data_IF_023570175504
#
_entry.id   IF_023570175504
#
_cell.length_a   1.000
_cell.length_b   1.000
_cell.length_c   1.000
_cell.angle_alpha   90.00
_cell.angle_beta   90.00
_cell.angle_gamma   90.00
#
_symmetry.space_group_name_H-M   'P 1'
#
loop_
_entity.id
_entity.type
_entity.pdbx_description
1 polymer ?
#
# COMPACT_ATOMS: atom_id res chain seq x y z
N UNK A 1 4.76 22.08 15.74
CA UNK A 1 3.94 21.97 15.19
C UNK A 1 4.04 20.25 14.78
N UNK A 2 2.82 19.83 15.00
CA UNK A 2 2.38 18.03 14.57
C UNK A 2 2.13 18.10 13.63
N UNK A 3 2.86 17.15 12.89
CA UNK A 3 2.61 16.55 11.13
C UNK A 3 1.70 15.34 11.26
N UNK A 4 0.26 16.56 11.59
CA UNK A 4 -0.82 15.95 11.61
C UNK A 4 -2.00 15.36 10.53
N UNK A 5 -0.96 15.24 9.02
CA UNK A 5 -1.36 14.41 8.09
C UNK A 5 -0.57 14.01 7.20
N UNK A 6 0.31 12.96 6.87
CA UNK A 6 1.20 12.84 5.87
C UNK A 6 0.81 12.07 4.82
N UNK A 7 0.40 12.81 3.43
CA UNK A 7 -0.46 12.14 2.41
C UNK A 7 0.96 10.89 1.84
N UNK A 8 0.59 10.11 1.08
CA UNK A 8 1.49 9.28 1.09
C UNK A 8 1.73 8.81 -0.83
N UNK A 9 0.19 9.00 -1.24
CA UNK A 9 -0.08 8.66 -2.78
C UNK A 9 -1.67 9.64 -2.95
N UNK A 10 -1.72 9.94 -4.30
CA UNK A 10 -2.63 10.32 -5.13
C UNK A 10 -2.63 9.18 -6.59
N UNK A 11 -4.09 8.85 -6.58
CA UNK A 11 -4.41 8.42 -7.75
C UNK A 11 -5.54 9.10 -8.33
N UNK A 12 -5.23 9.44 -9.63
CA UNK A 12 -5.83 10.29 -10.54
C UNK A 12 -6.78 9.83 -11.72
N UNK A 13 -8.17 9.89 -11.59
CA UNK A 13 -8.75 9.01 -12.53
C UNK A 13 -9.79 9.80 -13.20
N UNK A 14 -10.96 9.54 -14.04
CA UNK A 14 -12.14 10.41 -14.56
C UNK A 14 -13.00 10.47 -13.44
N UNK A 15 -12.75 9.51 -12.35
CA UNK A 15 -14.02 10.06 -10.86
C UNK A 15 -13.23 11.17 -10.39
N UNK A 16 -12.12 12.00 -10.25
CA UNK A 16 -11.30 12.95 -10.06
C UNK A 16 -10.33 12.50 -9.34
N UNK A 17 -9.11 13.24 -8.23
CA UNK A 17 -7.99 12.56 -6.97
C UNK A 17 -8.73 11.97 -6.19
N UNK A 18 -7.89 10.65 -5.79
CA UNK A 18 -8.31 9.79 -4.85
C UNK A 18 -6.36 10.00 -4.00
N UNK A 19 -7.09 10.53 -2.40
CA UNK A 19 -5.33 10.82 -1.53
C UNK A 19 -5.86 9.40 -0.51
N UNK A 20 -4.00 9.28 -0.18
CA UNK A 20 -4.58 8.71 1.63
C UNK A 20 -3.13 8.70 1.65
N UNK A 21 -2.69 8.50 2.78
CA UNK A 21 -1.87 8.04 4.03
C UNK A 21 -1.41 8.43 5.09
N UNK A 22 -0.47 8.44 5.76
CA UNK A 22 -0.43 8.08 7.33
C UNK A 22 -1.30 9.05 8.12
N UNK A 23 -2.00 8.55 9.03
CA UNK A 23 -3.12 9.25 9.46
C UNK A 23 -4.00 10.46 9.09
N UNK A 24 -4.42 10.02 8.02
CA UNK A 24 -5.37 10.43 7.15
C UNK A 24 -7.07 9.29 7.88
N UNK A 25 -6.84 7.97 8.23
CA UNK A 25 -7.47 7.08 8.93
C UNK A 25 -8.76 7.20 7.53
N UNK A 26 -8.73 7.82 6.13
CA UNK A 26 -9.49 7.71 4.97
C UNK A 26 -9.18 7.61 3.71
N UNK A 27 -9.67 7.19 2.76
CA UNK A 27 -9.60 7.00 1.45
C UNK A 27 -9.84 8.49 0.85
N UNK A 28 -9.27 9.59 0.78
CA UNK A 28 -9.98 10.59 0.99
C UNK A 28 -10.58 11.44 -0.88
N UNK A 29 -11.40 11.41 -1.75
CA UNK A 29 -11.90 11.95 -2.64
C UNK A 29 -12.25 13.52 -3.14
N UNK A 30 -11.40 14.25 -4.34
CA UNK A 30 -11.35 15.52 -4.67
C UNK A 30 -11.99 14.92 -5.51
N UNK A 31 -13.26 15.85 -6.01
CA UNK A 31 -13.94 16.01 -6.96
C UNK A 31 -13.54 17.57 -8.18
N UNK A 32 -13.84 17.75 -9.23
CA UNK A 32 -13.38 18.46 -9.71
C UNK A 32 -13.61 20.29 -9.79
N UNK A 33 -14.16 20.44 -8.84
CA UNK A 33 -13.86 21.55 -8.00
C UNK A 33 -13.14 21.64 -6.47
N UNK A 34 -12.70 20.30 -6.69
CA UNK A 34 -11.76 20.65 -5.30
C UNK A 34 -12.26 20.38 -4.24
N UNK A 35 -13.20 19.89 -3.88
CA UNK A 35 -14.20 19.59 -2.49
C UNK A 35 -13.65 18.78 -2.15
N UNK A 36 -13.17 18.11 -0.85
CA UNK A 36 -12.92 17.25 -0.31
C UNK A 36 -13.65 16.26 0.68
N UNK A 37 -14.15 14.76 0.45
CA UNK A 37 -14.78 14.03 1.15
C UNK A 37 -13.92 12.52 1.32
N UNK A 38 -14.23 12.30 2.30
CA UNK A 38 -14.11 10.96 2.63
C UNK A 38 -15.16 10.25 1.66
N UNK A 39 -13.91 9.19 1.20
CA UNK A 39 -14.54 8.21 0.02
C UNK A 39 -15.03 6.61 1.45
N UNK A 40 -14.06 6.30 1.95
CA UNK A 40 -14.03 5.25 2.90
C UNK A 40 -13.24 5.35 3.97
N UNK A 41 -13.51 5.13 5.34
CA UNK A 41 -12.47 5.07 6.71
C UNK A 41 -11.36 3.64 6.16
N UNK A 42 -10.47 4.42 6.73
CA UNK A 42 -9.27 2.79 6.30
C UNK A 42 -8.97 2.51 7.89
N UNK A 43 -8.52 1.71 8.05
CA UNK A 43 -7.45 1.52 9.28
C UNK A 43 -6.29 2.25 9.47
N UNK A 44 -5.86 2.90 10.46
CA UNK A 44 -4.82 3.45 10.95
C UNK A 44 -3.63 2.93 10.94
N UNK A 45 -2.55 3.69 10.14
CA UNK A 45 -1.39 3.11 9.48
C UNK A 45 -1.52 2.87 8.06
N UNK A 46 -2.60 2.60 7.08
CA UNK A 46 -2.01 2.74 6.15
C UNK A 46 -1.07 3.92 5.26
N UNK A 47 -0.56 3.48 4.40
CA UNK A 47 0.04 4.42 3.55
C UNK A 47 -0.29 4.46 2.15
N UNK A 48 -0.81 3.57 1.32
CA UNK A 48 -1.53 3.56 0.20
C UNK A 48 -2.43 3.20 -0.18
N UNK A 49 -3.57 3.41 -0.53
CA UNK A 49 -4.73 3.10 -0.86
C UNK A 49 -5.32 3.52 -2.35
N UNK A 50 -6.50 2.82 -2.97
CA UNK A 50 -7.03 3.50 -4.13
C UNK A 50 -8.20 3.18 -4.05
N UNK A 51 -9.19 3.52 -4.87
CA UNK A 51 -10.67 2.68 -5.41
C UNK A 51 -10.09 1.74 -6.32
N UNK A 52 -10.65 0.50 -6.13
CA UNK A 52 -10.20 -0.66 -6.68
C UNK A 52 -11.40 -1.38 -6.84
N UNK A 53 -11.65 -2.05 -8.09
CA UNK A 53 -13.43 -2.44 -8.38
C UNK A 53 -14.57 -2.11 -7.85
N UNK A 54 -15.63 -2.54 -7.15
CA UNK A 54 -16.41 -2.27 -6.05
C UNK A 54 -16.42 -1.76 -4.94
N UNK A 55 -15.09 -1.46 -4.24
CA UNK A 55 -13.93 -1.76 -3.37
C UNK A 55 -13.04 -0.83 -2.84
N UNK A 56 -12.25 -1.12 -1.97
CA UNK A 56 -10.73 -0.50 -2.12
C UNK A 56 -9.71 -1.46 -1.45
N UNK A 57 -8.58 -0.93 -2.32
CA UNK A 57 -7.22 -1.18 -2.64
C UNK A 57 -6.21 -1.14 -1.96
N UNK A 58 -5.44 -1.51 -0.47
CA UNK A 58 -4.77 -0.79 0.14
C UNK A 58 -3.72 -1.56 1.31
N UNK A 59 -2.22 -0.90 1.46
CA UNK A 59 -1.40 -1.66 2.50
C UNK A 59 -2.16 -1.39 4.06
N UNK A 60 -2.13 -2.28 5.22
CA UNK A 60 -2.16 -2.28 6.51
C UNK A 60 -0.75 -2.81 6.38
N UNK A 61 0.08 -1.89 7.39
CA UNK A 61 0.99 -1.93 7.52
C UNK A 61 1.27 -2.07 9.16
N UNK A 62 0.19 -1.75 9.97
CA UNK A 62 -0.14 -2.47 11.21
C UNK A 62 -0.58 -3.86 11.50
N UNK A 63 -1.02 -4.57 10.57
CA UNK A 63 -1.16 -5.42 10.11
C UNK A 63 -0.36 -6.36 9.57
N UNK A 64 0.88 -5.71 9.14
CA UNK A 64 1.71 -6.72 7.66
C UNK A 64 0.85 -7.65 6.42
N UNK A 65 -0.07 -6.60 6.00
CA UNK A 65 -0.73 -7.08 4.73
C UNK A 65 -1.23 -5.94 3.62
N UNK A 66 -1.22 -6.28 2.50
CA UNK A 66 -2.21 -5.97 1.78
C UNK A 66 -3.36 -6.49 1.79
N UNK A 67 -4.86 -5.84 1.60
CA UNK A 67 -6.08 -5.61 1.87
C UNK A 67 -6.92 -5.46 0.51
N UNK A 68 -7.61 -6.10 0.07
CA UNK A 68 -8.74 -5.74 -1.02
C UNK A 68 -10.01 -5.95 -0.68
N UNK A 69 -10.88 -5.04 -0.26
CA UNK A 69 -12.03 -5.04 0.24
C UNK A 69 -13.29 -4.37 -0.70
N UNK A 70 -14.32 -5.31 -0.84
CA UNK A 70 -15.46 -5.25 -1.69
C UNK A 70 -16.37 -4.60 -1.11
N UNK A 71 -17.52 -4.22 -1.07
CA UNK A 71 -18.26 -3.38 -0.71
C UNK A 71 -19.52 -4.19 -0.23
N UNK A 72 -19.20 -5.58 -0.74
CA UNK A 72 -20.18 -6.52 -0.27
C UNK A 72 -19.47 -7.57 1.28
N UNK A 73 -18.60 -7.05 1.53
CA UNK A 73 -17.60 -7.32 2.66
C UNK A 73 -16.76 -8.24 2.64
N UNK A 74 -16.70 -9.04 1.11
CA UNK A 74 -15.35 -9.76 0.56
C UNK A 74 -14.27 -9.22 0.61
N UNK A 75 -13.04 -9.90 1.28
CA UNK A 75 -12.14 -9.18 1.28
C UNK A 75 -10.48 -10.33 0.44
N UNK A 76 -9.96 -10.01 0.17
CA UNK A 76 -8.50 -10.79 -0.06
C UNK A 76 -7.51 -10.39 1.02
N UNK A 77 -6.88 -10.92 1.79
CA UNK A 77 -5.74 -10.62 2.45
C UNK A 77 -4.02 -10.95 2.25
N UNK A 78 -3.06 -10.75 1.60
CA UNK A 78 -1.82 -10.93 1.59
C UNK A 78 -0.64 -10.76 2.57
N UNK A 79 -0.42 -11.94 3.33
CA UNK A 79 0.70 -11.13 4.23
C UNK A 79 1.84 -10.75 3.58
N UNK A 80 3.09 -9.80 3.91
CA UNK A 80 3.78 -9.45 3.51
C UNK A 80 5.06 -10.62 3.92
N UNK A 81 5.86 -10.89 2.92
CA UNK A 81 7.22 -11.55 3.56
C UNK A 81 8.12 -11.20 4.04
N UNK A 82 8.32 -12.02 4.74
CA UNK A 82 9.32 -11.87 6.27
C UNK A 82 10.86 -12.60 5.55
N UNK A 83 11.95 -12.18 6.18
CA UNK A 83 13.32 -13.34 6.39
C UNK A 83 13.51 -12.98 8.02
N UNK A 84 14.58 -14.41 7.47
CA UNK A 84 15.29 -15.09 8.74
C UNK A 84 16.04 -13.46 9.81
N UNK A 85 15.44 -13.15 11.03
CA UNK A 85 16.20 -12.18 11.60
C UNK A 85 18.02 -12.08 11.72
N UNK A 86 18.18 -13.02 11.57
CA UNK A 86 19.71 -13.51 11.26
C UNK A 86 20.22 -12.77 10.16
N UNK A 87 19.22 -12.93 9.32
CA UNK A 87 19.85 -12.09 8.00
C UNK A 87 19.64 -10.46 7.65
N UNK A 88 18.65 -9.83 8.51
CA UNK A 88 18.21 -8.50 9.02
C UNK A 88 20.22 -7.79 9.42
N UNK A 89 19.69 -6.63 8.58
CA UNK A 89 20.71 -5.51 9.29
C UNK A 89 20.40 -4.44 9.76
N UNK A 90 21.50 -4.03 10.53
CA UNK A 90 20.50 -2.40 11.58
C UNK A 90 19.85 -2.81 12.51
N UNK A 91 19.58 -4.12 12.58
CA UNK A 91 18.47 -3.88 13.93
C UNK A 91 18.74 -3.59 14.98
N UNK A 92 19.82 -3.69 15.64
CA UNK A 92 20.50 -3.01 17.02
C UNK A 92 20.60 -1.44 17.19
N UNK A 93 20.06 -0.37 15.83
CA UNK A 93 20.06 1.09 15.89
C UNK A 93 18.89 1.49 15.83
N UNK A 94 17.86 0.61 16.27
CA UNK A 94 16.37 1.26 16.51
C UNK A 94 16.10 0.83 17.82
N UNK A 95 16.51 1.73 18.70
CA UNK A 95 15.44 1.08 19.97
C UNK A 95 14.59 1.89 20.33
N UNK A 96 14.10 2.67 19.36
CA UNK A 96 12.78 2.87 19.33
C UNK A 96 11.54 1.54 18.60
N UNK A 97 11.87 0.61 17.95
CA UNK A 97 11.19 -0.28 17.46
C UNK A 97 10.60 0.59 16.28
N UNK A 98 10.54 1.34 15.72
CA UNK A 98 9.80 2.16 14.74
C UNK A 98 10.14 1.23 13.24
N UNK A 99 11.82 1.23 13.10
CA UNK A 99 11.83 -0.22 12.11
C UNK A 99 11.46 -1.43 12.38
N UNK A 100 10.98 -2.09 11.89
CA UNK A 100 10.59 -3.60 11.78
C UNK A 100 10.06 -4.05 10.25
N UNK A 101 10.70 -5.43 9.88
CA UNK A 101 10.20 -6.38 8.49
C UNK A 101 8.55 -6.10 8.51
N UNK A 102 7.52 -6.37 7.46
CA UNK A 102 6.35 -6.76 7.55
C UNK A 102 5.99 -5.35 6.84
N UNK A 103 6.40 -4.29 7.11
CA UNK A 103 5.68 -2.76 6.76
C UNK A 103 5.01 -2.85 5.34
N UNK A 104 4.21 -3.15 4.72
CA UNK A 104 3.67 -2.57 3.87
C UNK A 104 3.57 -1.24 3.37
N UNK A 105 4.09 -0.53 2.52
CA UNK A 105 4.13 0.73 2.06
C UNK A 105 3.72 0.75 0.53
N UNK A 106 4.43 0.64 -0.42
CA UNK A 106 3.89 0.75 -1.75
C UNK A 106 3.30 -0.04 -2.15
N UNK A 107 2.45 0.39 -3.11
CA UNK A 107 1.28 -0.02 -3.44
C UNK A 107 1.53 0.56 -5.31
N UNK A 108 0.92 -0.38 -6.38
CA UNK A 108 0.76 -0.63 -7.54
C UNK A 108 -0.21 -1.71 -8.12
N UNK A 109 -1.23 -0.97 -9.31
CA UNK A 109 -1.52 -2.03 -9.89
C UNK A 109 -0.85 -2.52 -11.01
N UNK A 110 -0.41 -3.67 -11.46
CA UNK A 110 0.14 -3.72 -12.33
C UNK A 110 -1.03 -4.08 -13.59
N UNK A 111 -1.96 -4.93 -13.28
CA UNK A 111 -3.40 -5.22 -14.12
C UNK A 111 -4.31 -5.42 -12.90
N UNK A 112 -5.19 -5.93 -14.31
CA UNK A 112 -6.58 -5.68 -12.94
C UNK A 112 -6.74 -7.04 -12.03
N UNK A 113 -5.46 -8.03 -11.75
CA UNK A 113 -5.62 -9.03 -10.71
C UNK A 113 -4.48 -8.95 -10.41
N UNK A 114 -3.14 -8.75 -11.02
CA UNK A 114 -2.01 -8.38 -10.68
C UNK A 114 -1.61 -7.18 -9.84
N UNK A 115 -1.48 -7.00 -8.53
CA UNK A 115 -0.71 -6.21 -7.67
C UNK A 115 0.70 -6.30 -7.54
N UNK A 116 1.51 -4.66 -7.06
CA UNK A 116 2.53 -5.09 -6.62
C UNK A 116 2.88 -4.44 -5.32
N UNK A 117 3.61 -4.77 -4.45
CA UNK A 117 2.99 -4.07 -2.79
C UNK A 117 5.03 -4.44 -2.46
N UNK A 118 5.41 -2.91 -2.17
CA UNK A 118 6.27 -2.33 -1.72
C UNK A 118 6.65 -2.42 0.02
N UNK A 119 7.35 -3.28 0.41
CA UNK A 119 7.36 -3.71 1.97
C UNK A 119 9.06 -3.52 2.45
N UNK A 120 9.27 -3.72 4.01
CA UNK A 120 10.45 -3.74 4.44
C UNK A 120 10.86 -5.16 4.97
N UNK A 121 12.20 -5.52 4.89
CA UNK A 121 13.07 -4.51 3.98
C UNK A 121 13.56 -4.74 2.52
N UNK A 122 13.24 -3.55 2.24
CA UNK A 122 12.90 -2.91 0.55
C UNK A 122 13.14 -4.11 -0.25
N UNK A 123 11.61 -4.88 -0.14
CA UNK A 123 11.28 -5.89 -1.09
C UNK A 123 9.52 -5.45 -2.13
N UNK A 124 10.16 -5.98 -2.88
CA UNK A 124 8.80 -5.74 -3.58
C UNK A 124 8.04 -7.06 -3.95
N UNK A 125 7.22 -7.57 -3.81
CA UNK A 125 6.44 -8.47 -3.91
C UNK A 125 5.06 -8.83 -5.17
N UNK A 126 4.99 -9.47 -5.50
CA UNK A 126 3.79 -9.75 -6.93
C UNK A 126 2.72 -10.32 -6.32
N UNK A 127 1.49 -9.99 -6.19
CA UNK A 127 0.52 -10.89 -6.00
C UNK A 127 -0.08 -10.90 -7.08
N UNK A 128 -1.35 -12.14 -7.07
CA UNK A 128 -2.24 -12.41 -8.05
C UNK A 128 -3.74 -12.30 -7.11
N UNK A 129 -4.73 -11.62 -7.25
CA UNK A 129 -5.47 -11.32 -6.44
C UNK A 129 -6.83 -12.23 -6.45
N UNK A 130 -7.02 -12.62 -7.74
CA UNK A 130 -8.07 -14.17 -8.40
C UNK A 130 -7.68 -15.27 -8.14
N UNK A 131 -6.15 -15.38 -8.54
CA UNK A 131 -5.87 -16.98 -7.79
C UNK A 131 -5.63 -16.98 -6.32
N UNK A 132 -5.61 -15.81 -5.72
CA UNK A 132 -5.55 -15.91 -4.42
C UNK A 132 -3.66 -16.41 -3.61
N UNK A 133 -2.63 -15.91 -4.47
CA UNK A 133 -1.48 -16.46 -4.25
C UNK A 133 -0.63 -15.17 -4.78
N UNK A 134 0.75 -15.12 -3.57
CA UNK A 134 1.77 -14.58 -4.15
C UNK A 134 2.42 -15.03 -5.54
N UNK A 135 2.99 -14.37 -6.12
CA UNK A 135 3.46 -14.88 -7.87
C UNK A 135 4.93 -15.07 -8.15
N UNK A 136 5.65 -13.58 -7.28
CA UNK A 136 7.19 -13.59 -7.34
C UNK A 136 7.18 -12.48 -5.64
N UNK A 137 8.70 -12.80 -5.67
CA UNK A 137 9.39 -10.99 -4.53
C UNK A 137 10.70 -11.04 -5.35
N UNK A 138 11.31 -9.63 -5.35
CA UNK A 138 12.55 -9.43 -4.85
C UNK A 138 13.04 -8.56 -3.63
N UNK A 139 13.90 -8.87 -3.19
CA UNK A 139 14.95 -8.26 -1.89
C UNK A 139 15.35 -7.06 -2.80
N UNK A 140 16.13 -5.73 -2.49
CA UNK A 140 16.68 -5.21 -2.91
C UNK A 140 18.25 -4.78 -1.97
N UNK A 141 17.67 -5.04 -0.49
CA UNK A 141 18.23 -4.93 1.01
C UNK A 141 18.00 -5.17 1.81
N UNK A 142 18.91 -6.32 2.34
CA UNK A 142 18.30 -6.53 4.19
C UNK A 142 18.36 -5.43 4.65
N UNK A 143 19.07 -4.36 5.22
CA UNK A 143 18.79 -3.21 5.62
C UNK A 143 17.04 -2.83 6.21
N UNK A 144 16.75 -2.94 7.70
CA UNK A 144 15.27 -3.28 8.23
C UNK A 144 14.38 -1.85 8.16
N UNK A 145 15.77 -0.58 8.01
CA UNK A 145 15.07 0.64 8.26
C UNK A 145 14.55 0.84 6.96
N UNK A 146 14.70 0.72 5.58
CA UNK A 146 14.39 0.47 4.58
C UNK A 146 12.90 -0.13 3.90
N UNK A 147 12.48 0.54 3.66
CA UNK A 147 10.97 0.24 2.98
C UNK A 147 11.04 0.64 1.58
N UNK A 148 10.16 -0.33 0.25
CA UNK A 148 9.79 0.30 -1.19
C UNK A 148 8.53 1.00 -0.50
N UNK A 149 8.26 2.56 -0.78
CA UNK A 149 7.36 3.74 0.19
C UNK A 149 6.63 4.09 -1.52
N UNK A 150 6.85 4.10 -2.58
CA UNK A 150 6.34 4.34 -3.76
C UNK A 150 6.57 3.55 -4.79
N UNK A 151 5.68 2.92 -5.14
CA UNK A 151 5.04 2.05 -6.40
C UNK A 151 4.56 2.90 -7.69
N UNK A 152 4.93 2.54 -9.36
CA UNK A 152 3.96 3.23 -10.01
C UNK A 152 4.10 2.11 -11.46
N UNK A 153 3.48 1.71 -12.31
CA UNK A 153 3.62 1.15 -13.42
C UNK A 153 3.74 2.16 -14.64
N UNK A 154 4.88 2.43 -15.47
CA UNK A 154 4.93 3.06 -16.34
C UNK A 154 5.39 2.51 -17.73
N UNK A 155 4.68 2.93 -19.20
CA UNK A 155 4.17 4.01 -18.94
C UNK A 155 2.78 4.25 -18.31
N UNK A 156 2.53 5.28 -17.92
CA UNK A 156 0.77 5.27 -17.20
C UNK A 156 -0.45 4.88 -18.48
N UNK A 157 -0.26 4.25 -19.15
CA UNK A 157 -1.02 3.88 -19.83
C UNK A 157 -2.50 3.16 -19.60
N UNK A 158 -3.19 3.92 -18.94
CA UNK A 158 -4.72 3.45 -18.90
C UNK A 158 -5.41 1.67 -18.37
N UNK A 159 -4.12 1.64 -17.82
CA UNK A 159 -4.46 -0.08 -17.18
C UNK A 159 -5.72 -0.32 -16.55
N UNK A 160 -6.30 0.73 -15.86
CA UNK A 160 -7.89 1.21 -14.82
C UNK A 160 -8.80 1.91 -15.17
N UNK A 161 -9.03 2.25 -16.40
CA UNK A 161 -9.94 3.81 -16.60
C UNK A 161 -11.33 2.58 -17.00
N UNK A 162 -11.21 1.22 -16.68
CA UNK A 162 -12.66 0.08 -16.95
C UNK A 162 -13.35 -0.30 -15.49
#
# INVERSE_FOLDING_TARGET
>A
MANNLHLNNVRCSKKGLFVSGLRTDALIHMDSDLNAKEYCSLPAGTHNARPFKQGVLFNDTKSDCVRAVGRDGNETNFKIPTYDETELTHTNLDDSRIARQGFARGLCLVDQELIAVGSSPSTISLFNLEEKKKVSSVNLSMDIRNAIHGLEVWPYERVLDS
#
